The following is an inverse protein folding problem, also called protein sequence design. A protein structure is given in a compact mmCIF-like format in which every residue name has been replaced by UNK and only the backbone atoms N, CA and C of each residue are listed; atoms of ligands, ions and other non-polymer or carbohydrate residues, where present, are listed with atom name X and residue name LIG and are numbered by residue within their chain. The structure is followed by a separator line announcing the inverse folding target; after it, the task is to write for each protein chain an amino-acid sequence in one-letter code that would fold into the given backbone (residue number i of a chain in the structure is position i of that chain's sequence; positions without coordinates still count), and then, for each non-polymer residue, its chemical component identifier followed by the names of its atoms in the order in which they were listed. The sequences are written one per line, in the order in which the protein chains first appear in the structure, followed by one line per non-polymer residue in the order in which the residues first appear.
data_IF_574030868995
#
_entry.id   IF_574030868995
#
_cell.length_a   1.000
_cell.length_b   1.000
_cell.length_c   1.000
_cell.angle_alpha   90.00
_cell.angle_beta   90.00
_cell.angle_gamma   90.00
#
_symmetry.space_group_name_H-M   'P 1'
#
loop_
_entity.id
_entity.type
_entity.pdbx_description
1 polymer ?
#
# COMPACT_ATOMS: atom_id res chain seq x y z
N UNK A 1 -20.53 -24.58 15.35
CA UNK A 1 -20.72 -22.92 14.65
C UNK A 1 -19.40 -22.56 14.38
N UNK A 2 -19.33 -22.35 12.99
CA UNK A 2 -18.31 -21.13 12.64
C UNK A 2 -17.82 -20.22 13.84
N UNK A 3 -16.90 -19.66 14.37
CA UNK A 3 -16.67 -18.42 15.48
C UNK A 3 -17.09 -17.14 15.21
N UNK A 4 -18.01 -16.39 15.00
CA UNK A 4 -18.28 -15.34 14.20
C UNK A 4 -17.08 -14.76 14.73
N UNK A 5 -17.21 -13.63 14.38
CA UNK A 5 -16.23 -12.48 13.83
C UNK A 5 -16.80 -11.32 14.88
N UNK A 6 -15.89 -11.00 15.55
CA UNK A 6 -16.14 -10.18 16.78
C UNK A 6 -16.07 -8.61 16.35
N UNK A 7 -16.99 -7.89 16.62
CA UNK A 7 -17.15 -6.17 16.23
C UNK A 7 -16.04 -5.47 16.20
N UNK A 8 -15.11 -5.68 17.15
CA UNK A 8 -14.03 -4.70 16.92
C UNK A 8 -13.05 -5.35 16.17
N UNK A 9 -12.85 -6.56 15.89
CA UNK A 9 -12.06 -6.95 14.74
C UNK A 9 -12.64 -6.90 13.40
N UNK A 10 -13.97 -6.89 13.41
CA UNK A 10 -14.72 -6.22 11.95
C UNK A 10 -14.56 -5.42 11.45
N UNK A 11 -14.91 -4.36 12.81
CA UNK A 11 -14.58 -2.97 12.38
C UNK A 11 -13.06 -2.49 12.11
N UNK A 12 -11.88 -2.92 12.82
CA UNK A 12 -10.61 -2.65 12.45
C UNK A 12 -10.32 -3.14 10.81
N UNK A 13 -10.81 -4.37 10.62
CA UNK A 13 -10.69 -5.03 9.80
C UNK A 13 -11.28 -4.31 8.15
N UNK A 14 -12.37 -4.08 8.36
CA UNK A 14 -13.23 -2.52 7.89
C UNK A 14 -12.52 -1.01 7.41
N UNK A 15 -11.66 -1.26 8.79
CA UNK A 15 -11.20 -0.12 8.62
C UNK A 15 -9.74 -0.10 7.33
N UNK A 16 -8.97 -1.45 7.56
CA UNK A 16 -8.03 -1.66 7.28
C UNK A 16 -8.23 -1.78 6.08
N UNK A 17 -9.34 -2.01 5.26
CA UNK A 17 -9.83 -2.70 3.80
C UNK A 17 -10.29 -1.45 3.56
N UNK A 18 -10.87 0.13 3.91
CA UNK A 18 -10.96 1.22 3.27
C UNK A 18 -9.48 1.83 2.99
N UNK A 19 -8.60 2.08 4.43
CA UNK A 19 -7.21 2.17 4.00
C UNK A 19 -6.23 1.76 2.84
N UNK A 20 -6.37 0.47 2.51
CA UNK A 20 -6.08 0.05 1.39
C UNK A 20 -6.77 0.32 0.02
N UNK A 21 -8.07 0.69 0.57
CA UNK A 21 -8.44 1.63 -0.69
C UNK A 21 -7.61 2.68 -0.92
N UNK A 22 -7.70 3.83 -0.06
CA UNK A 22 -7.29 5.05 -0.39
C UNK A 22 -5.43 5.21 -0.59
N UNK A 23 -4.95 3.69 0.04
CA UNK A 23 -3.26 3.90 -0.47
C UNK A 23 -3.43 3.71 -2.01
N UNK A 24 -4.39 2.87 -2.87
CA UNK A 24 -4.71 2.49 -4.19
C UNK A 24 -4.78 4.16 -4.95
N UNK A 25 -5.63 5.16 -4.34
CA UNK A 25 -5.79 6.40 -4.42
C UNK A 25 -4.61 6.95 -4.58
N UNK A 26 -3.92 6.83 -3.40
CA UNK A 26 -2.56 7.94 -3.13
C UNK A 26 -2.03 7.34 -3.87
N UNK A 27 -1.68 6.26 -4.48
CA UNK A 27 -0.59 5.77 -5.49
C UNK A 27 -1.02 6.40 -7.44
N UNK A 28 -2.28 6.63 -7.25
CA UNK A 28 -2.71 6.92 -8.92
C UNK A 28 -2.58 8.19 -8.88
N UNK A 29 -2.40 8.95 -7.69
CA UNK A 29 -2.24 10.44 -7.72
C UNK A 29 -0.53 11.04 -7.58
N UNK A 30 -0.21 10.22 -7.18
CA UNK A 30 1.73 10.07 -7.48
C UNK A 30 1.48 9.48 -8.80
N UNK A 31 0.87 8.44 -9.51
CA UNK A 31 0.94 8.48 -11.27
C UNK A 31 0.78 9.71 -11.86
N UNK A 32 -0.51 10.05 -11.65
CA UNK A 32 -0.76 11.18 -12.43
C UNK A 32 0.46 12.31 -12.00
N UNK A 33 1.18 12.61 -10.98
CA UNK A 33 1.99 13.61 -10.78
C UNK A 33 3.00 13.13 -11.29
N UNK A 34 4.18 11.92 -12.53
CA UNK A 34 4.87 11.31 -13.00
C UNK A 34 4.51 11.97 -14.62
N UNK A 35 3.25 11.36 -14.68
CA UNK A 35 2.95 11.48 -16.11
C UNK A 35 2.86 13.34 -16.37
N UNK A 36 2.68 13.72 -15.68
CA UNK A 36 2.64 15.62 -15.64
C UNK A 36 4.27 15.65 -16.26
N UNK A 37 5.36 15.11 -15.49
CA UNK A 37 6.50 15.06 -15.44
C UNK A 37 7.76 14.63 -16.49
N UNK A 38 6.44 13.34 -17.69
CA UNK A 38 6.90 12.79 -18.47
C UNK A 38 7.90 11.77 -18.18
N UNK A 39 7.54 11.06 -16.63
CA UNK A 39 8.52 10.33 -15.53
C UNK A 39 7.79 8.77 -15.98
N UNK A 40 7.10 8.20 -17.60
CA UNK A 40 6.20 7.48 -17.72
C UNK A 40 6.83 6.30 -16.85
N UNK A 41 7.88 5.70 -17.02
CA UNK A 41 8.42 4.65 -15.98
C UNK A 41 7.76 4.57 -14.55
N UNK A 42 8.20 6.32 -14.07
CA UNK A 42 7.69 6.03 -12.79
C UNK A 42 6.51 5.59 -12.79
N UNK A 43 5.35 6.65 -13.27
CA UNK A 43 3.92 6.69 -13.40
C UNK A 43 3.34 5.34 -13.80
N UNK A 44 4.17 4.33 -14.81
CA UNK A 44 3.87 2.81 -14.46
C UNK A 44 4.04 2.16 -13.20
N UNK A 45 5.50 2.14 -12.10
CA UNK A 45 5.60 1.89 -11.11
C UNK A 45 4.42 1.81 -10.25
N UNK A 46 3.93 3.45 -10.18
CA UNK A 46 3.23 3.97 -9.32
C UNK A 46 1.53 3.53 -9.71
N UNK A 47 1.51 3.14 -11.04
CA UNK A 47 -0.16 2.06 -11.76
C UNK A 47 0.09 1.10 -10.74
N UNK A 48 1.15 0.22 -11.15
CA UNK A 48 1.36 -0.79 -10.48
C UNK A 48 1.26 -1.54 -9.59
N UNK A 49 1.99 -0.57 -8.49
CA UNK A 49 1.58 -0.01 -6.76
C UNK A 49 -0.09 0.29 -6.33
N UNK A 50 -1.05 1.20 -7.51
CA UNK A 50 -2.22 0.89 -7.03
C UNK A 50 -3.11 -0.03 -7.35
N UNK A 51 -3.13 -1.15 -8.22
CA UNK A 51 -3.50 -2.00 -8.10
C UNK A 51 -3.04 -3.04 -7.45
N UNK A 52 -2.13 -3.16 -6.74
CA UNK A 52 -1.20 -4.05 -5.46
C UNK A 52 -2.52 -3.81 -4.10
N UNK A 53 -2.16 -2.48 -3.79
CA UNK A 53 -3.12 -2.06 -3.31
C UNK A 53 -4.54 -2.44 -3.23
N UNK A 54 -4.95 -2.12 -4.31
CA UNK A 54 -6.51 -2.60 -4.54
C UNK A 54 -6.89 -4.44 -4.56
N UNK A 55 -5.75 -5.37 -4.66
CA UNK A 55 -5.95 -6.26 -4.51
C UNK A 55 -5.64 -6.31 -2.69
N UNK A 56 -4.90 -5.82 -2.11
CA UNK A 56 -4.74 -5.89 -0.18
C UNK A 56 -6.11 -5.62 -0.11
N UNK A 57 -6.92 -4.68 -0.71
CA UNK A 57 -8.28 -4.47 -0.04
C UNK A 57 -8.83 -5.64 -0.45
N UNK A 58 -9.28 -6.20 -1.58
CA UNK A 58 -10.00 -7.48 -1.80
C UNK A 58 -9.83 -8.83 -1.13
N UNK A 59 -8.37 -8.94 -0.56
CA UNK A 59 -8.33 -9.53 0.11
C UNK A 59 -8.90 -10.03 1.50
N UNK A 60 -8.55 -8.27 2.03
CA UNK A 60 -9.69 -7.83 3.31
C UNK A 60 -11.29 -8.01 3.05
N UNK A 61 -11.80 -7.93 2.06
CA UNK A 61 -13.17 -7.91 1.73
C UNK A 61 -13.61 -9.47 1.84
N UNK A 62 -13.05 -10.65 0.86
CA UNK A 62 -12.84 -11.51 1.26
C UNK A 62 -12.86 -12.41 2.24
N UNK A 63 -11.87 -11.74 2.89
CA UNK A 63 -11.65 -12.61 4.56
C UNK A 63 -12.86 -12.11 5.71
N UNK A 64 -13.14 -10.88 5.51
CA UNK A 64 -14.92 -10.43 6.23
C UNK A 64 -15.77 -11.52 5.66
N UNK A 65 -16.02 -11.35 4.46
CA UNK A 65 -17.30 -12.25 3.69
C UNK A 65 -17.45 -13.89 4.51
N UNK A 66 -15.91 -14.14 4.30
CA UNK A 66 -15.82 -15.72 4.17
C UNK A 66 -15.87 -16.24 5.88
N UNK A 67 -15.90 -15.20 6.66
CA UNK A 67 -15.77 -14.99 8.88
C UNK A 67 -17.46 -14.15 8.96
N UNK A 68 -18.40 -14.04 7.39
CA UNK A 68 -19.93 -13.96 7.90
C UNK A 68 -19.65 -12.68 8.97
N UNK A 69 -18.85 -11.49 8.14
CA UNK A 69 -18.45 -10.00 8.52
C UNK A 69 -19.75 -9.30 7.62
N UNK A 70 -19.96 -8.06 8.12
CA UNK A 70 -20.23 -7.23 6.93
C UNK A 70 -19.21 -5.90 6.69
N UNK A 71 -19.77 -5.96 5.50
CA UNK A 71 -18.32 -5.01 4.52
C UNK A 71 -18.99 -3.80 5.08
N UNK A 72 -17.98 -2.65 5.78
CA UNK A 72 -18.58 -0.80 5.40
C UNK A 72 -17.58 -0.57 4.81
N UNK A 73 -17.68 0.42 3.82
CA UNK A 73 -17.03 1.05 2.65
C UNK A 73 -17.20 2.57 3.34
N UNK A 74 -16.21 3.33 3.17
CA UNK A 74 -15.76 4.68 4.17
C UNK A 74 -15.57 5.55 2.68
N UNK A 75 -16.05 6.83 2.98
CA UNK A 75 -15.40 7.94 2.47
C UNK A 75 -13.79 7.87 2.37
N UNK A 76 -13.43 8.14 1.10
CA UNK A 76 -11.85 8.10 0.38
C UNK A 76 -11.52 9.86 0.28
N UNK A 77 -11.08 10.27 1.09
CA UNK A 77 -10.34 11.77 1.13
C UNK A 77 -10.01 12.05 -0.27
N UNK A 78 -9.44 13.25 -0.47
CA UNK A 78 -9.15 13.54 -1.75
C UNK A 78 -7.24 13.42 -1.42
N UNK A 79 -6.55 12.33 -2.26
CA UNK A 79 -4.96 12.38 -1.76
C UNK A 79 -4.39 13.70 -1.92
N UNK A 80 -2.93 13.45 -1.69
CA UNK A 80 -1.97 14.98 -2.37
C UNK A 80 -1.60 14.67 -3.25
N UNK A 81 -1.70 15.82 -4.18
CA UNK A 81 -1.80 15.47 -5.78
C UNK A 81 -0.31 16.36 -5.89
N UNK A 82 0.66 17.14 -5.47
CA UNK A 82 1.92 17.74 -5.73
C UNK A 82 2.70 17.53 -4.68
N UNK A 83 3.72 17.03 -5.15
CA UNK A 83 5.50 16.93 -4.62
C UNK A 83 5.98 17.85 -5.20
N UNK A 84 6.94 18.34 -4.86
CA UNK A 84 8.42 19.85 -5.22
C UNK A 84 9.19 18.77 -5.62
N UNK A 85 9.89 17.09 -5.72
CA UNK A 85 10.59 16.65 -6.52
C UNK A 85 9.97 15.00 -6.89
N UNK A 86 10.79 14.33 -7.09
CA UNK A 86 10.87 12.91 -7.62
C UNK A 86 11.20 12.29 -6.36
N UNK A 87 11.73 12.97 -5.88
CA UNK A 87 12.76 12.13 -3.86
C UNK A 87 11.65 12.31 -3.31
N UNK A 88 10.78 13.43 -2.68
CA UNK A 88 9.66 13.87 -2.27
C UNK A 88 8.73 13.31 -2.50
N UNK A 89 8.27 12.74 -3.41
CA UNK A 89 7.02 11.57 -4.06
C UNK A 89 7.76 10.21 -3.08
N UNK A 90 8.73 9.95 -3.98
CA UNK A 90 8.92 8.17 -3.08
C UNK A 90 9.38 8.20 -1.83
N UNK A 91 9.77 9.35 -1.23
CA UNK A 91 9.91 9.48 0.56
C UNK A 91 8.47 9.50 0.90
N UNK A 92 7.56 9.92 0.47
CA UNK A 92 6.49 9.85 0.84
C UNK A 92 5.64 8.67 0.40
N UNK A 93 6.09 7.63 -0.61
CA UNK A 93 5.90 6.25 -0.50
C UNK A 93 6.36 5.61 0.09
N UNK A 94 7.31 5.62 0.65
CA UNK A 94 8.30 4.94 1.88
C UNK A 94 7.20 5.55 3.31
N UNK A 95 7.29 6.25 2.95
CA UNK A 95 6.64 6.94 4.82
C UNK A 95 5.48 6.35 4.54
N UNK A 96 4.38 6.01 3.87
CA UNK A 96 3.14 5.36 3.32
C UNK A 96 3.52 4.27 3.96
N UNK A 97 4.30 3.08 3.53
CA UNK A 97 4.43 1.85 4.06
C UNK A 97 4.56 1.50 5.14
N UNK A 98 5.81 2.43 5.46
CA UNK A 98 6.09 2.15 7.29
C UNK A 98 4.56 2.28 8.03
N UNK A 99 3.69 3.62 7.59
CA UNK A 99 2.19 3.69 8.06
C UNK A 99 1.53 2.38 8.13
N UNK A 100 1.36 1.76 6.95
CA UNK A 100 0.70 0.45 6.64
C UNK A 100 1.13 -0.72 7.43
N UNK A 101 2.36 -0.78 7.65
CA UNK A 101 3.14 -1.70 8.53
C UNK A 101 2.57 -1.73 9.94
N UNK A 102 2.38 -0.34 10.43
CA UNK A 102 2.21 -0.19 12.09
C UNK A 102 0.84 -0.47 12.16
N UNK A 103 0.00 -0.59 11.13
CA UNK A 103 -1.45 -1.02 10.92
C UNK A 103 -1.85 -1.88 11.20
N UNK A 104 -1.01 -2.90 10.15
CA UNK A 104 -0.87 -4.29 10.00
C UNK A 104 -0.67 -4.80 11.20
N UNK A 105 0.58 -4.44 11.86
CA UNK A 105 0.95 -4.95 13.25
C UNK A 105 0.10 -4.59 14.47
N UNK A 106 -0.65 -3.40 14.42
CA UNK A 106 -1.82 -3.23 15.31
C UNK A 106 -2.80 -4.33 15.12
N UNK A 107 -3.49 -4.68 13.90
CA UNK A 107 -4.25 -5.84 13.39
C UNK A 107 -4.15 -7.23 13.99
N UNK A 108 -2.26 -7.58 14.10
CA UNK A 108 -1.89 -8.83 14.50
C UNK A 108 -2.07 -9.07 15.97
N UNK A 109 -2.01 -7.62 16.68
CA UNK A 109 -1.93 -7.43 17.80
C UNK A 109 -3.32 -7.76 18.34
N UNK A 110 -4.70 -6.81 17.86
CA UNK A 110 -5.82 -7.65 17.89
C UNK A 110 -6.71 -8.57 17.87
N UNK A 111 -6.19 -8.94 16.94
CA UNK A 111 -6.45 -10.70 16.41
C UNK A 111 -5.97 -11.53 17.52
N UNK A 112 -4.36 -11.59 18.19
CA UNK A 112 -4.25 -12.15 18.91
C UNK A 112 -4.61 -12.04 20.40
N UNK A 113 -5.05 -10.89 20.69
CA UNK A 113 -5.36 -10.54 22.00
C UNK A 113 -7.38 -10.68 21.99
N UNK A 114 -7.71 -11.02 20.74
CA UNK A 114 -9.42 -11.42 20.95
C UNK A 114 -9.00 -13.00 20.51
N UNK A 115 -8.10 -13.70 20.77
CA UNK A 115 -7.98 -15.26 20.19
C UNK A 115 -8.58 -15.74 19.04
N UNK A 116 -8.52 -14.66 18.14
CA UNK A 116 -9.31 -14.96 16.76
C UNK A 116 -7.93 -15.06 16.30
N UNK A 117 -7.63 -16.45 15.75
CA UNK A 117 -6.74 -17.36 15.28
C UNK A 117 -6.91 -16.99 13.74
N UNK A 118 -8.05 -17.56 13.24
CA UNK A 118 -8.11 -17.18 11.51
C UNK A 118 -7.95 -16.00 11.12
N UNK A 119 -8.16 -14.92 12.09
CA UNK A 119 -7.67 -13.44 11.37
C UNK A 119 -6.19 -13.34 11.79
N UNK A 120 -5.76 -13.85 12.73
CA UNK A 120 -4.42 -13.77 12.69
C UNK A 120 -3.72 -14.46 11.84
N UNK A 121 -3.73 -15.60 11.46
CA UNK A 121 -3.12 -16.58 10.38
C UNK A 121 -3.33 -16.01 9.24
N UNK A 122 -4.71 -15.11 8.88
CA UNK A 122 -4.68 -14.58 7.29
C UNK A 122 -3.46 -13.06 7.34
N UNK A 123 -3.67 -12.71 8.45
CA UNK A 123 -2.76 -11.45 8.74
C UNK A 123 -1.09 -11.95 8.36
N UNK A 124 -0.50 -13.12 8.56
CA UNK A 124 1.12 -13.07 8.46
C UNK A 124 0.90 -12.91 6.96
N UNK A 125 0.11 -13.63 5.91
CA UNK A 125 0.50 -12.85 4.68
C UNK A 125 0.94 -11.11 4.39
N UNK A 126 0.17 -10.39 5.15
CA UNK A 126 0.29 -8.81 5.21
C UNK A 126 1.72 -8.30 5.70
N UNK A 127 1.66 -9.33 6.81
CA UNK A 127 3.28 -8.98 7.28
C UNK A 127 4.46 -8.93 6.82
N UNK A 128 4.54 -10.20 6.17
CA UNK A 128 5.27 -10.22 5.16
C UNK A 128 5.25 -9.79 3.63
N UNK A 129 4.11 -9.14 3.01
CA UNK A 129 3.75 -8.35 2.37
C UNK A 129 4.63 -6.79 2.55
N UNK A 130 4.63 -6.33 3.58
CA UNK A 130 4.61 -5.34 4.33
C UNK A 130 6.16 -5.07 4.07
N UNK A 131 7.51 -6.30 4.60
CA UNK A 131 8.78 -6.25 4.33
C UNK A 131 9.34 -6.03 3.09
N UNK A 132 8.18 -6.48 2.18
CA UNK A 132 8.80 -6.20 0.34
C UNK A 132 8.63 -4.54 0.21
N UNK A 133 6.95 -4.55 0.47
CA UNK A 133 6.77 -2.89 0.15
C UNK A 133 8.12 -1.80 0.43
N UNK A 134 8.10 -2.04 2.07
CA UNK A 134 8.96 -1.24 2.63
C UNK A 134 10.40 -1.49 1.62
N UNK A 135 10.77 -2.55 1.65
CA UNK A 135 12.16 -2.74 0.64
C UNK A 135 12.24 -2.18 -0.83
N UNK A 136 11.40 -2.36 -1.22
CA UNK A 136 10.42 -1.69 -2.42
C UNK A 136 10.83 -0.13 -2.82
N UNK A 137 10.29 0.26 -1.81
CA UNK A 137 10.51 1.77 -1.55
C UNK A 137 11.61 2.19 -1.44
N UNK A 138 11.84 1.98 -0.36
CA UNK A 138 13.51 1.98 0.15
C UNK A 138 14.45 1.85 -1.09
N UNK A 139 14.39 0.78 -1.83
CA UNK A 139 15.19 0.65 -3.03
C UNK A 139 15.28 1.91 -3.74
N UNK A 140 14.30 2.50 -3.86
CA UNK A 140 14.13 3.19 -5.08
C UNK A 140 14.26 4.59 -4.25
N UNK A 141 14.13 4.93 -3.24
CA UNK A 141 14.59 6.06 -1.89
C UNK A 141 16.10 6.06 -2.05
N UNK A 142 16.81 5.02 -2.09
CA UNK A 142 18.25 4.91 -2.17
C UNK A 142 18.46 5.22 -3.43
N UNK A 143 18.36 4.96 -4.58
CA UNK A 143 18.92 5.44 -6.01
C UNK A 143 18.78 6.58 -5.88
N UNK A 144 17.66 7.18 -6.21
CA UNK A 144 17.20 8.70 -6.18
C UNK A 144 18.36 9.56 -4.96
N UNK A 145 19.32 9.14 -3.81
CA UNK A 145 20.14 9.40 -2.91
C UNK A 145 21.71 9.82 -3.91
N UNK A 146 21.63 8.41 -4.41
CA UNK A 146 22.87 8.06 -5.38
C UNK A 146 22.99 9.07 -6.52
N UNK A 147 21.20 9.28 -7.31
CA UNK A 147 21.61 9.96 -8.51
C UNK A 147 21.70 11.55 -8.21
N UNK A 148 21.61 11.93 -7.09
CA UNK A 148 21.51 13.34 -6.67
C UNK A 148 20.33 14.19 -7.97
N UNK A 149 20.80 15.22 -7.86
CA UNK A 149 20.23 16.19 -9.26
C UNK A 149 20.75 15.73 -10.51
N UNK A 150 21.44 14.37 -10.49
CA UNK A 150 21.86 14.18 -11.97
C UNK A 150 20.95 13.97 -12.83
N UNK A 151 20.06 14.66 -14.14
CA UNK A 151 19.37 14.35 -14.86
C UNK A 151 19.25 13.17 -15.76
N UNK A 152 20.39 12.38 -15.84
CA UNK A 152 20.49 11.43 -16.85
C UNK A 152 20.65 9.90 -15.72
N UNK A 153 20.97 9.85 -14.84
CA UNK A 153 20.71 9.18 -13.76
C UNK A 153 19.35 9.22 -13.61
N UNK A 154 18.13 10.06 -13.52
CA UNK A 154 16.74 9.67 -13.19
C UNK A 154 16.43 9.50 -14.12
N UNK A 155 16.18 9.83 -15.93
CA UNK A 155 16.36 8.97 -17.10
C UNK A 155 16.25 7.51 -17.15
N UNK A 156 17.60 7.09 -16.69
CA UNK A 156 17.66 5.70 -16.31
C UNK A 156 16.92 5.21 -15.50
N UNK A 157 17.10 5.59 -14.06
CA UNK A 157 16.31 5.40 -12.95
C UNK A 157 14.48 4.86 -13.76
N UNK A 158 14.03 5.93 -14.17
CA UNK A 158 12.59 5.93 -15.16
C UNK A 158 12.43 4.67 -15.81
N UNK A 159 13.42 4.86 -16.54
CA UNK A 159 13.59 3.53 -17.63
C UNK A 159 13.74 2.01 -16.90
N UNK A 160 14.33 2.03 -15.96
CA UNK A 160 14.26 0.75 -15.14
C UNK A 160 13.31 0.30 -13.98
N UNK A 161 12.46 1.14 -13.62
CA UNK A 161 11.26 1.41 -13.00
C UNK A 161 10.13 1.23 -13.88
N UNK A 162 9.98 1.69 -15.03
CA UNK A 162 8.73 1.30 -16.01
C UNK A 162 9.18 -0.35 -17.01
N UNK A 163 9.85 -1.20 -16.44
CA UNK A 163 10.09 -2.59 -16.49
C UNK A 163 9.25 -3.11 -15.02
N UNK A 164 8.49 -2.55 -13.89
CA UNK A 164 7.66 -3.62 -13.24
C UNK A 164 6.78 -4.54 -13.88
N UNK A 165 6.83 -5.33 -14.11
CA UNK A 165 5.45 -6.48 -13.86
C UNK A 165 4.52 -5.86 -13.17
N UNK A 166 2.99 -6.32 -13.54
CA UNK A 166 1.99 -6.13 -12.66
C UNK A 166 1.23 -7.48 -12.43
N UNK A 167 1.52 -7.82 -11.12
CA UNK A 167 1.02 -9.34 -10.79
C UNK A 167 -0.41 -9.96 -10.33
#
# INVERSE_FOLDING_TARGET
MATMLKSNVQDALNDQMNAEMASAYLYLSMAGYFESRSLRGMAHWMRVQAGEEWRHAMKFFGHLVDRGGRIALQQIDAPKDKWNSVQEAFQDALSHECQVSGRIHGLVKLAAGEGDFATHAFLQWFVNEQVEEEANAQMVVDKLKWIGDANVGLLFLDSELGKRAAE
#
